data_IF_087013264936
#
_entry.id   IF_087013264936
#
_cell.length_a   1.000
_cell.length_b   1.000
_cell.length_c   1.000
_cell.angle_alpha   90.00
_cell.angle_beta   90.00
_cell.angle_gamma   90.00
#
_symmetry.space_group_name_H-M   'P 1'
#
loop_
_entity.id
_entity.type
_entity.pdbx_description
1 polymer ?
#
# COMPACT_ATOMS: atom_id res chain seq x y z
N UNK A 1 -15.20 -3.89 16.24
CA UNK A 1 -16.43 -2.82 16.05
C UNK A 1 -16.36 -2.63 14.25
N UNK A 2 -17.50 -2.12 14.11
CA UNK A 2 -17.67 -1.87 12.35
C UNK A 2 -17.63 -0.36 12.29
N UNK A 3 -16.99 0.09 11.09
CA UNK A 3 -17.25 1.46 10.92
C UNK A 3 -17.70 0.89 9.16
N UNK A 4 -18.43 2.98 9.26
CA UNK A 4 -19.81 2.54 7.75
C UNK A 4 -18.72 2.98 6.74
N UNK A 5 -18.44 2.28 5.50
CA UNK A 5 -17.76 2.57 4.70
C UNK A 5 -19.05 3.09 2.93
N UNK A 6 -18.22 4.21 2.58
CA UNK A 6 -19.40 4.32 1.58
C UNK A 6 -18.32 4.67 0.38
N UNK A 7 -18.79 4.29 -0.67
CA UNK A 7 -18.20 4.14 -2.32
C UNK A 7 -18.94 5.63 -3.22
N UNK A 8 -18.04 6.19 -3.63
CA UNK A 8 -18.13 7.05 -4.70
C UNK A 8 -17.41 6.72 -6.15
N UNK A 9 -18.37 6.39 -7.34
CA UNK A 9 -17.18 6.68 -8.86
C UNK A 9 -17.81 7.35 -9.62
N UNK A 10 -17.05 8.61 -9.32
CA UNK A 10 -16.49 9.57 -10.13
C UNK A 10 -15.83 10.35 -10.49
N UNK A 11 -14.67 10.01 -11.56
CA UNK A 11 -13.63 9.92 -11.85
C UNK A 11 -13.07 11.46 -11.98
N UNK A 12 -11.89 12.25 -11.25
CA UNK A 12 -11.73 13.57 -10.94
C UNK A 12 -12.46 14.15 -10.06
N UNK A 13 -13.86 13.63 -8.97
CA UNK A 13 -14.33 14.05 -8.43
C UNK A 13 -13.53 13.93 -6.56
N UNK A 14 -13.58 14.93 -6.31
CA UNK A 14 -12.58 14.64 -5.13
C UNK A 14 -13.25 13.98 -4.06
N UNK A 15 -14.06 13.68 -3.95
CA UNK A 15 -14.90 12.43 -2.92
C UNK A 15 -14.70 10.79 -3.95
N UNK A 16 -14.15 10.54 -5.52
CA UNK A 16 -14.09 9.71 -6.14
C UNK A 16 -13.55 8.54 -4.65
N UNK A 17 -13.86 7.45 -5.09
CA UNK A 17 -12.98 6.28 -4.50
C UNK A 17 -14.02 5.79 -2.96
N UNK A 18 -13.32 5.49 -1.65
CA UNK A 18 -14.17 4.88 -1.12
C UNK A 18 -13.66 6.11 0.34
N UNK A 19 -14.75 6.62 1.45
CA UNK A 19 -14.83 7.04 2.51
C UNK A 19 -14.99 6.55 3.49
N UNK A 20 -14.23 6.22 4.47
CA UNK A 20 -14.49 5.85 5.61
C UNK A 20 -14.97 6.97 6.73
N UNK A 21 -16.05 6.20 7.57
CA UNK A 21 -16.99 7.75 8.15
C UNK A 21 -16.11 7.09 9.77
N UNK A 22 -15.63 8.47 10.52
CA UNK A 22 -15.02 8.00 11.49
C UNK A 22 -15.44 8.77 12.79
N UNK A 23 -16.31 8.39 14.20
CA UNK A 23 -16.95 9.17 15.00
C UNK A 23 -15.18 9.72 15.68
N UNK A 24 -15.55 11.22 15.76
CA UNK A 24 -14.39 11.88 16.23
C UNK A 24 -13.24 11.46 17.49
N UNK A 25 -14.24 10.74 18.33
CA UNK A 25 -13.78 10.23 19.48
C UNK A 25 -12.52 8.87 19.14
N UNK A 26 -13.52 8.19 17.71
CA UNK A 26 -12.33 6.94 17.68
C UNK A 26 -11.08 7.16 16.51
N UNK A 27 -11.39 8.62 16.16
CA UNK A 27 -10.07 9.12 15.22
C UNK A 27 -8.61 8.43 15.46
N UNK A 28 -8.10 8.61 16.57
CA UNK A 28 -6.89 8.33 17.25
C UNK A 28 -6.85 6.86 17.76
N UNK A 29 -7.85 6.06 17.33
CA UNK A 29 -7.73 4.92 17.97
C UNK A 29 -7.46 4.31 16.62
N UNK A 30 -7.28 4.64 15.15
CA UNK A 30 -7.82 3.79 14.20
C UNK A 30 -6.54 3.56 14.26
N UNK A 31 -6.23 2.27 13.49
CA UNK A 31 -4.67 2.07 13.28
C UNK A 31 -4.20 2.03 11.71
N UNK A 32 -3.41 3.01 11.88
CA UNK A 32 -2.80 3.77 10.51
C UNK A 32 -2.37 2.80 9.36
N UNK A 33 -1.24 1.28 10.01
CA UNK A 33 -0.98 0.12 8.90
C UNK A 33 -2.30 -0.27 8.56
N UNK A 34 -3.62 -0.66 9.09
CA UNK A 34 -4.59 -0.96 8.44
C UNK A 34 -5.48 -0.02 7.31
N UNK A 35 -5.26 1.47 7.45
CA UNK A 35 -5.47 2.22 6.27
C UNK A 35 -4.54 2.22 4.87
N UNK A 36 -3.53 2.09 5.58
CA UNK A 36 -2.17 1.90 4.09
C UNK A 36 -2.63 0.52 3.36
N UNK A 37 -3.42 -0.37 3.66
CA UNK A 37 -3.96 -1.35 2.18
C UNK A 37 -5.14 -1.23 1.27
N UNK A 38 -5.59 -0.01 2.37
CA UNK A 38 -6.70 0.49 0.85
C UNK A 38 -7.81 -0.85 0.55
N UNK A 39 -8.26 -0.14 -0.21
CA UNK A 39 -9.06 -1.34 -1.13
C UNK A 39 -8.76 -2.24 -1.96
N UNK A 40 -9.24 -3.61 -2.35
CA UNK A 40 -7.96 -4.53 -2.62
C UNK A 40 -7.64 -4.66 -4.57
N UNK A 41 -8.93 -3.61 -4.81
CA UNK A 41 -9.01 -3.41 -5.99
C UNK A 41 -8.19 -2.30 -6.59
N UNK A 42 -7.89 -1.60 -5.84
CA UNK A 42 -6.12 -0.39 -5.97
C UNK A 42 -5.01 -0.88 -5.57
N UNK A 43 -4.97 -2.03 -4.29
CA UNK A 43 -3.79 -2.06 -3.73
C UNK A 43 -2.89 -2.32 -4.98
N UNK A 44 -2.99 -3.04 -5.74
CA UNK A 44 -2.33 -3.21 -7.09
C UNK A 44 -1.32 -1.91 -7.24
N UNK A 45 -2.20 -0.68 -7.78
CA UNK A 45 -1.94 0.05 -8.56
C UNK A 45 -1.08 0.85 -7.27
N UNK A 46 -1.58 1.44 -5.73
CA UNK A 46 -0.99 1.52 -4.84
C UNK A 46 0.85 0.83 -4.91
N UNK A 47 1.09 -0.28 -4.68
CA UNK A 47 2.14 -1.34 -4.65
C UNK A 47 2.99 -0.54 -5.79
N UNK A 48 2.14 -0.30 -7.08
CA UNK A 48 3.00 -0.23 -7.82
C UNK A 48 3.85 1.26 -7.94
N UNK A 49 2.75 2.64 -7.92
CA UNK A 49 3.44 3.40 -7.34
C UNK A 49 4.09 3.53 -6.19
N UNK A 50 4.27 2.62 -5.23
CA UNK A 50 5.03 2.89 -4.35
C UNK A 50 6.70 2.58 -4.75
N UNK A 51 6.82 1.52 -5.42
CA UNK A 51 8.06 0.67 -5.81
C UNK A 51 8.73 1.78 -6.90
N UNK A 52 7.94 2.36 -7.71
CA UNK A 52 8.19 3.15 -9.18
C UNK A 52 8.66 4.65 -7.88
N UNK A 53 8.18 4.87 -6.50
CA UNK A 53 8.54 6.27 -5.91
C UNK A 53 10.27 6.07 -5.35
N UNK A 54 10.13 5.09 -5.35
CA UNK A 54 11.78 4.34 -4.42
C UNK A 54 12.82 4.84 -5.78
N UNK A 55 14.21 5.22 -4.61
CA UNK A 55 15.07 5.92 -5.20
C UNK A 55 15.41 4.83 -6.44
N UNK A 56 16.49 5.66 -7.62
CA UNK A 56 16.35 4.88 -8.32
C UNK A 56 17.17 3.86 -7.96
N UNK A 57 18.07 3.84 -7.29
CA UNK A 57 19.27 2.76 -7.19
C UNK A 57 18.38 1.29 -6.52
N UNK A 58 17.15 1.85 -6.02
CA UNK A 58 16.55 0.55 -5.33
C UNK A 58 15.45 -0.12 -6.55
N UNK A 59 15.09 1.02 -7.27
CA UNK A 59 14.01 0.72 -7.86
C UNK A 59 14.53 -0.68 -9.20
N UNK A 60 15.68 -0.23 -9.74
CA UNK A 60 16.38 -1.27 -10.53
C UNK A 60 16.57 -2.58 -10.38
N UNK A 61 16.07 -2.78 -9.22
CA UNK A 61 16.23 -4.20 -9.12
C UNK A 61 15.22 -4.98 -9.14
N UNK A 62 13.75 -4.46 -8.99
CA UNK A 62 12.59 -4.60 -9.19
C UNK A 62 11.83 -4.37 -10.34
N UNK A 63 12.68 -4.69 -12.17
CA UNK A 63 11.99 -4.44 -13.41
C UNK A 63 12.41 -5.41 -13.97
N UNK A 64 10.55 -5.86 -14.48
CA UNK A 64 9.65 -4.96 -14.35
C UNK A 64 8.50 -5.14 -13.03
N UNK A 65 8.48 -3.83 -12.91
CA UNK A 65 7.75 -3.52 -11.05
C UNK A 65 5.99 -4.04 -11.49
N UNK A 66 5.50 -4.08 -12.10
CA UNK A 66 4.02 -4.79 -12.37
C UNK A 66 4.19 -6.05 -11.70
N UNK A 67 5.41 -7.14 -12.32
CA UNK A 67 5.62 -8.37 -12.28
C UNK A 67 5.90 -8.81 -10.75
N UNK A 68 6.87 -8.00 -10.29
CA UNK A 68 7.39 -8.17 -9.17
C UNK A 68 5.90 -8.03 -8.26
N UNK A 69 5.56 -7.12 -8.35
CA UNK A 69 4.57 -6.47 -7.32
C UNK A 69 3.41 -7.66 -7.64
N UNK A 70 2.32 -8.02 -8.85
CA UNK A 70 1.79 -9.11 -8.84
C UNK A 70 2.13 -10.43 -8.13
N UNK A 71 3.28 -10.78 -8.25
CA UNK A 71 4.29 -12.09 -7.41
C UNK A 71 3.73 -11.74 -5.58
N UNK A 72 4.42 -10.40 -5.45
CA UNK A 72 4.38 -10.24 -4.09
C UNK A 72 2.55 -10.15 -3.72
N UNK A 73 1.67 -9.95 -4.28
CA UNK A 73 0.86 -9.56 -3.64
C UNK A 73 -0.04 -10.94 -3.67
N UNK A 74 0.51 -11.91 -4.25
CA UNK A 74 -0.16 -13.45 -4.11
C UNK A 74 0.52 -13.99 -2.82
N UNK A 75 0.95 -13.60 -2.11
CA UNK A 75 1.78 -14.05 -0.92
C UNK A 75 1.67 -13.25 0.48
N UNK A 76 1.22 -12.17 0.17
CA UNK A 76 0.85 -11.19 1.31
C UNK A 76 -0.58 -11.42 1.76
N UNK A 77 -0.93 -11.32 3.14
CA UNK A 77 -2.15 -11.51 4.00
C UNK A 77 -2.92 -9.83 3.71
N UNK A 78 -3.81 -9.59 3.13
CA UNK A 78 -4.43 -8.31 2.88
C UNK A 78 -4.74 -7.73 4.46
N UNK A 79 -4.23 -7.02 4.75
CA UNK A 79 -4.58 -5.75 6.04
C UNK A 79 -3.72 -6.21 7.44
N UNK A 80 -2.38 -7.30 7.20
CA UNK A 80 -1.86 -7.74 8.35
C UNK A 80 -0.42 -6.53 8.60
N UNK A 81 -0.63 -5.65 9.48
CA UNK A 81 0.37 -5.07 9.88
C UNK A 81 0.90 -3.72 8.78
N UNK A 82 1.72 -3.58 8.69
CA UNK A 82 2.11 -2.14 7.83
C UNK A 82 2.13 -2.93 6.14
N UNK A 83 1.60 -2.14 5.16
CA UNK A 83 1.97 -2.83 3.72
C UNK A 83 2.96 -1.91 3.35
N UNK A 84 4.02 -1.13 3.43
CA UNK A 84 5.40 -0.87 3.27
C UNK A 84 6.43 -2.01 3.29
N UNK A 85 6.16 -1.99 4.64
CA UNK A 85 6.75 -3.05 5.99
C UNK A 85 6.80 -4.68 5.05
N UNK A 86 5.24 -5.18 4.94
CA UNK A 86 4.69 -6.56 4.63
C UNK A 86 5.61 -6.60 2.92
N UNK A 87 5.35 -5.27 1.66
CA UNK A 87 5.85 -5.54 0.66
C UNK A 87 6.85 -5.78 0.52
N UNK A 88 8.06 -4.78 1.12
CA UNK A 88 9.59 -4.89 1.31
C UNK A 88 10.42 -5.89 2.28
N UNK A 89 9.36 -6.95 3.15
CA UNK A 89 9.57 -8.35 2.84
C UNK A 89 9.36 -9.48 1.76
N UNK A 90 8.29 -8.81 1.11
CA UNK A 90 8.33 -10.00 -0.41
C UNK A 90 9.24 -9.61 -1.23
N UNK A 91 9.75 -8.44 -1.22
CA UNK A 91 10.52 -7.81 -2.24
C UNK A 91 11.92 -8.15 -2.16
N UNK A 92 12.35 -8.30 -0.65
CA UNK A 92 13.41 -8.89 -0.59
C UNK A 92 13.60 -10.98 -0.65
N UNK A 93 12.70 -11.42 -0.34
CA UNK A 93 12.64 -12.86 -0.51
C UNK A 93 12.32 -13.14 -1.90
N UNK A 94 12.17 -12.36 -2.94
CA UNK A 94 12.01 -12.63 -4.60
C UNK A 94 13.66 -12.01 -5.09
N UNK A 95 14.36 -11.11 -4.40
CA UNK A 95 15.49 -10.40 -5.09
C UNK A 95 17.21 -10.08 -3.98
N UNK A 96 16.44 -10.85 -2.81
CA UNK A 96 17.69 -10.62 -2.07
C UNK A 96 18.18 -8.94 -1.34
N UNK A 97 17.37 -8.15 -2.18
CA UNK A 97 17.55 -6.76 -1.42
C UNK A 97 16.78 -6.19 -0.48
N UNK A 98 17.16 -5.32 0.24
CA UNK A 98 16.59 -4.81 1.28
C UNK A 98 15.82 -3.24 0.57
N UNK A 99 14.60 -2.97 1.11
CA UNK A 99 14.01 -1.94 1.19
C UNK A 99 14.35 -1.72 2.40
N UNK A 100 14.53 -0.04 2.66
CA UNK A 100 14.79 0.18 4.23
C UNK A 100 13.55 1.18 4.75
N UNK A 101 13.89 1.49 5.57
CA UNK A 101 12.64 1.97 6.27
C UNK A 101 12.31 3.51 5.53
N UNK A 102 13.51 4.58 5.71
CA UNK A 102 13.82 5.97 4.83
C UNK A 102 13.64 5.85 3.93
N UNK A 103 13.97 4.49 2.38
CA UNK A 103 13.64 4.86 1.39
C UNK A 103 11.85 4.53 0.87
N UNK A 104 11.36 3.56 2.05
CA UNK A 104 9.56 3.81 2.07
C UNK A 104 9.16 5.02 2.43
N UNK A 105 10.06 5.65 3.43
CA UNK A 105 9.33 7.02 3.86
C UNK A 105 9.55 8.38 2.93
N UNK A 106 10.71 8.35 1.82
CA UNK A 106 10.99 8.69 0.63
C UNK A 106 10.09 8.68 -0.26
N UNK A 107 9.52 7.59 -0.37
CA UNK A 107 8.68 6.99 -1.55
C UNK A 107 6.86 7.32 -1.56
N UNK A 108 6.55 7.56 0.04
CA UNK A 108 5.45 8.08 0.17
C UNK A 108 4.85 9.18 -0.18
#
# INVERSE_FOLDING_TARGET
MSLSLSYHFEPNHPRDGVTLRVPAPLLLSLPAERLEWLVPGLLETKCIALVRNLPKAVRKNFVPVPDFIKAALQRLTFGEGSLPQALGRELLRMTGVRVSDEAWAEAA
#
